data_IF_435829853398
#
_entry.id   IF_435829853398
#
_cell.length_a   1.000
_cell.length_b   1.000
_cell.length_c   1.000
_cell.angle_alpha   90.00
_cell.angle_beta   90.00
_cell.angle_gamma   90.00
#
_symmetry.space_group_name_H-M   'P 1'
#
loop_
_entity.id
_entity.type
_entity.pdbx_description
1 polymer ?
#
# COMPACT_ATOMS: atom_id res chain seq x y z
N UNK A 1 -40.26 -45.67 37.75
CA UNK A 1 -38.21 -45.84 37.75
C UNK A 1 -38.09 -45.83 36.24
N UNK A 2 -38.95 -46.42 35.30
CA UNK A 2 -38.20 -46.45 33.86
C UNK A 2 -38.39 -45.48 33.31
N UNK A 3 -39.18 -44.54 33.75
CA UNK A 3 -39.35 -43.43 32.56
C UNK A 3 -38.87 -42.64 32.93
N UNK A 4 -38.59 -42.02 34.46
CA UNK A 4 -37.44 -41.36 34.69
C UNK A 4 -36.41 -41.16 34.57
N UNK A 5 -35.87 -42.74 34.63
CA UNK A 5 -34.47 -43.13 34.36
C UNK A 5 -34.14 -42.81 32.59
N UNK A 6 -35.11 -42.80 31.71
CA UNK A 6 -34.61 -42.59 30.28
C UNK A 6 -34.89 -40.99 29.94
N UNK A 7 -35.80 -40.42 30.74
CA UNK A 7 -35.89 -38.50 30.84
C UNK A 7 -34.38 -38.15 31.61
N UNK A 8 -34.02 -38.53 32.32
CA UNK A 8 -32.58 -38.48 32.82
C UNK A 8 -31.51 -38.44 31.51
N UNK A 9 -31.43 -39.90 30.70
CA UNK A 9 -30.49 -40.21 29.52
C UNK A 9 -30.38 -39.37 28.41
N UNK A 10 -31.46 -38.88 28.50
CA UNK A 10 -32.19 -37.66 26.98
C UNK A 10 -31.69 -36.70 27.55
N UNK A 11 -31.46 -36.00 28.48
CA UNK A 11 -30.88 -34.74 29.41
C UNK A 11 -29.00 -34.84 29.06
N UNK A 12 -29.02 -35.80 29.69
CA UNK A 12 -27.50 -36.35 29.66
C UNK A 12 -26.58 -36.13 28.17
N UNK A 13 -27.22 -36.77 27.34
CA UNK A 13 -27.09 -36.56 26.02
C UNK A 13 -26.92 -35.37 25.56
N UNK A 14 -28.45 -34.45 25.92
CA UNK A 14 -28.34 -33.15 25.34
C UNK A 14 -27.19 -32.31 26.24
N UNK A 15 -27.16 -32.32 27.12
CA UNK A 15 -25.86 -31.52 27.81
C UNK A 15 -24.76 -31.69 27.38
N UNK A 16 -24.31 -33.34 27.38
CA UNK A 16 -23.01 -33.54 26.06
C UNK A 16 -22.73 -33.29 24.88
N UNK A 17 -23.96 -33.26 24.44
CA UNK A 17 -24.17 -32.58 22.89
C UNK A 17 -24.16 -31.15 23.05
N UNK A 18 -24.35 -30.27 23.87
CA UNK A 18 -24.08 -28.80 24.10
C UNK A 18 -22.48 -28.80 24.58
N UNK A 19 -21.88 -29.12 24.93
CA UNK A 19 -20.61 -29.30 25.59
C UNK A 19 -19.54 -29.34 24.36
N UNK A 20 -20.05 -30.22 24.00
CA UNK A 20 -18.79 -30.76 22.50
C UNK A 20 -19.17 -29.53 21.60
N UNK A 21 -20.20 -28.64 21.38
CA UNK A 21 -20.48 -27.97 20.00
C UNK A 21 -19.45 -26.49 20.92
N UNK A 22 -19.42 -26.16 22.10
CA UNK A 22 -19.64 -25.19 22.76
C UNK A 22 -17.71 -25.22 22.40
N UNK A 23 -17.14 -26.36 23.11
CA UNK A 23 -15.84 -26.70 23.27
C UNK A 23 -15.25 -26.57 21.75
N UNK A 24 -15.59 -26.92 20.67
CA UNK A 24 -15.14 -26.35 19.34
C UNK A 24 -15.55 -25.27 19.08
N UNK A 25 -17.04 -24.79 19.01
CA UNK A 25 -17.05 -23.19 18.57
C UNK A 25 -16.29 -22.06 18.95
N UNK A 26 -15.73 -22.40 20.56
CA UNK A 26 -15.60 -20.98 21.17
C UNK A 26 -14.05 -20.64 20.50
N UNK A 27 -13.33 -21.19 20.61
CA UNK A 27 -11.50 -21.56 20.16
C UNK A 27 -11.83 -20.95 18.68
N UNK A 28 -12.57 -21.47 17.69
CA UNK A 28 -12.94 -21.15 16.22
C UNK A 28 -13.28 -19.88 16.29
N UNK A 29 -14.42 -19.05 17.10
CA UNK A 29 -14.43 -17.50 17.00
C UNK A 29 -13.29 -16.88 16.89
N UNK A 30 -12.44 -17.65 18.34
CA UNK A 30 -11.75 -16.65 19.12
C UNK A 30 -10.37 -16.59 17.78
N UNK A 31 -10.25 -17.57 17.00
CA UNK A 31 -8.95 -17.78 16.05
C UNK A 31 -9.19 -16.69 14.99
N UNK A 32 -10.71 -16.74 14.31
CA UNK A 32 -11.58 -15.97 13.49
C UNK A 32 -10.93 -14.42 13.38
N UNK A 33 -11.48 -13.95 14.76
CA UNK A 33 -11.46 -13.17 15.50
C UNK A 33 -9.88 -12.30 15.42
N UNK A 34 -9.08 -13.16 16.10
CA UNK A 34 -7.60 -12.76 15.81
C UNK A 34 -7.10 -12.79 14.46
N UNK A 35 -7.29 -13.52 13.53
CA UNK A 35 -6.75 -13.58 12.25
C UNK A 35 -7.28 -12.35 11.36
N UNK A 36 -8.34 -11.72 11.42
CA UNK A 36 -8.91 -10.64 11.72
C UNK A 36 -8.64 -9.64 11.70
N UNK A 37 -8.26 -9.55 12.85
CA UNK A 37 -6.81 -8.37 13.64
C UNK A 37 -5.49 -8.43 13.41
N UNK A 38 -4.68 -9.72 13.04
CA UNK A 38 -3.42 -9.49 12.71
C UNK A 38 -3.68 -9.33 11.00
N UNK A 39 -5.01 -9.63 9.92
CA UNK A 39 -5.02 -9.02 8.89
C UNK A 39 -4.49 -7.47 8.80
N UNK A 40 -5.18 -6.22 9.61
CA UNK A 40 -5.13 -5.43 9.57
C UNK A 40 -4.45 -4.99 10.04
N UNK A 41 -3.64 -5.19 11.03
CA UNK A 41 -2.36 -4.98 11.75
C UNK A 41 -1.53 -5.19 10.46
N UNK A 42 -0.99 -6.33 9.68
CA UNK A 42 -0.46 -6.61 8.54
C UNK A 42 -0.68 -5.46 7.45
N UNK A 43 -2.04 -4.84 6.88
CA UNK A 43 -2.44 -4.10 5.96
C UNK A 43 -2.18 -2.86 6.48
N UNK A 44 -2.13 -2.76 7.63
CA UNK A 44 -1.11 -1.05 7.79
C UNK A 44 0.18 -0.85 8.49
N UNK A 45 0.98 -1.98 8.27
CA UNK A 45 2.22 -1.90 8.68
C UNK A 45 2.57 -2.18 6.91
N UNK A 46 2.17 -2.97 5.98
CA UNK A 46 2.15 -2.88 4.17
C UNK A 46 2.56 -1.36 3.96
N UNK A 47 1.35 -0.40 4.04
CA UNK A 47 0.91 0.72 3.72
C UNK A 47 2.18 1.60 4.48
N UNK A 48 2.52 1.38 5.74
CA UNK A 48 3.52 2.11 6.44
C UNK A 48 4.90 2.12 5.78
N UNK A 49 4.89 0.84 5.48
CA UNK A 49 6.25 0.41 4.75
C UNK A 49 6.49 1.54 3.41
N UNK A 50 5.32 1.48 2.52
CA UNK A 50 5.53 1.76 1.09
C UNK A 50 5.76 2.99 1.65
N UNK A 51 4.62 3.90 2.25
CA UNK A 51 5.18 5.38 2.76
C UNK A 51 6.92 5.71 3.29
N UNK A 52 7.33 4.78 4.05
CA UNK A 52 8.72 5.03 4.64
C UNK A 52 9.91 4.75 3.68
N UNK A 53 9.58 3.77 2.25
CA UNK A 53 10.20 3.68 1.11
C UNK A 53 9.92 5.09 0.44
N UNK A 54 9.17 5.23 -0.11
CA UNK A 54 9.11 6.65 -0.29
C UNK A 54 9.79 7.96 0.35
N UNK A 55 9.63 8.58 1.74
CA UNK A 55 10.09 8.83 2.49
C UNK A 55 11.73 8.95 2.47
N UNK A 56 12.03 7.66 2.59
CA UNK A 56 13.73 7.06 2.66
C UNK A 56 14.31 7.25 1.02
N UNK A 57 13.58 7.65 -0.16
CA UNK A 57 14.07 7.97 -1.17
C UNK A 57 14.16 9.22 -1.35
N UNK A 58 13.38 10.16 -0.42
CA UNK A 58 13.55 11.80 -0.71
C UNK A 58 14.20 12.19 0.25
N UNK A 59 14.58 11.52 1.98
CA UNK A 59 15.45 11.96 1.97
C UNK A 59 16.87 11.72 2.78
N UNK A 60 17.17 10.17 2.42
CA UNK A 60 18.49 9.12 2.28
C UNK A 60 18.10 7.99 3.45
N UNK A 61 16.77 8.90 4.38
CA UNK A 61 16.81 8.06 5.93
C UNK A 61 15.10 7.42 5.96
N UNK A 62 14.93 6.88 7.06
CA UNK A 62 13.79 6.45 7.27
C UNK A 62 13.60 7.34 8.44
N UNK A 63 12.37 7.43 8.27
CA UNK A 63 11.29 8.42 8.94
C UNK A 63 11.09 8.18 10.45
N UNK A 64 12.19 8.23 11.74
CA UNK A 64 11.96 7.88 13.38
C UNK A 64 11.08 8.35 14.29
N UNK A 65 10.05 8.90 13.74
CA UNK A 65 8.75 9.57 14.25
C UNK A 65 7.50 9.67 13.35
N UNK A 66 6.70 9.14 14.06
CA UNK A 66 5.44 8.28 13.34
C UNK A 66 4.55 9.64 13.50
N UNK A 67 4.51 11.11 13.86
CA UNK A 67 3.89 12.28 13.68
C UNK A 67 4.62 13.07 12.67
N UNK A 68 6.13 12.67 12.20
CA UNK A 68 6.50 13.01 11.21
C UNK A 68 6.18 11.95 9.92
N UNK A 69 6.20 11.17 10.06
CA UNK A 69 5.63 10.14 8.85
C UNK A 69 3.96 10.93 8.46
N UNK A 70 3.21 10.59 9.65
CA UNK A 70 1.54 11.44 9.13
C UNK A 70 1.60 12.85 8.58
N UNK A 71 2.74 14.20 8.90
CA UNK A 71 3.07 14.60 8.54
C UNK A 71 3.15 14.82 6.96
N UNK A 72 3.94 14.37 6.61
CA UNK A 72 4.84 13.72 5.68
C UNK A 72 3.83 13.19 4.63
N UNK A 73 2.68 12.54 4.83
CA UNK A 73 1.37 11.75 4.48
C UNK A 73 0.79 12.98 3.67
N UNK A 74 0.31 13.60 4.55
CA UNK A 74 -0.59 15.19 4.66
C UNK A 74 -0.30 15.88 3.29
N UNK A 75 1.39 16.38 3.85
CA UNK A 75 1.83 17.22 3.33
C UNK A 75 2.82 17.58 1.82
N UNK A 76 2.92 15.91 2.07
CA UNK A 76 4.26 15.82 1.18
C UNK A 76 4.29 15.54 -0.15
N UNK A 77 4.99 15.92 -1.21
CA UNK A 77 4.65 15.71 -2.37
C UNK A 77 5.77 14.55 -3.06
N UNK A 78 5.48 13.83 -4.00
CA UNK A 78 5.90 12.89 -4.50
C UNK A 78 6.43 13.22 -6.39
N UNK A 79 7.44 13.24 -7.10
CA UNK A 79 7.97 13.43 -7.75
C UNK A 79 7.67 12.24 -8.81
N UNK A 80 6.79 12.45 -9.71
CA UNK A 80 6.35 11.78 -10.22
C UNK A 80 6.74 11.91 -12.02
N UNK A 81 7.53 11.40 -12.73
CA UNK A 81 8.50 11.59 -13.98
C UNK A 81 7.33 11.10 -15.22
N UNK A 82 6.67 11.91 -15.78
CA UNK A 82 5.71 11.69 -16.95
C UNK A 82 6.59 11.64 -17.65
N UNK A 83 6.68 10.40 -18.80
CA UNK A 83 7.46 9.33 -19.84
C UNK A 83 6.16 10.00 -20.90
N UNK A 84 6.87 10.28 -22.10
CA UNK A 84 5.71 10.40 -22.93
C UNK A 84 6.97 9.94 -24.00
N UNK A 85 6.68 9.56 -24.93
CA UNK A 85 7.67 8.77 -26.42
C UNK A 85 8.58 8.21 -25.87
N UNK A 86 9.19 7.21 -26.43
CA UNK A 86 10.38 6.17 -26.20
C UNK A 86 11.35 6.47 -27.17
N UNK A 87 12.64 6.45 -27.16
CA UNK A 87 14.10 6.18 -28.15
C UNK A 87 13.58 5.07 -28.50
N UNK A 88 13.89 5.10 -30.39
CA UNK A 88 13.67 3.57 -30.82
C UNK A 88 15.09 3.50 -31.04
N UNK A 89 15.15 1.98 -31.49
CA UNK A 89 16.18 1.08 -31.12
C UNK A 89 17.43 1.68 -32.22
N UNK A 90 17.05 2.32 -33.18
CA UNK A 90 18.13 2.81 -34.45
C UNK A 90 18.48 4.29 -33.77
N UNK A 91 17.59 5.23 -32.61
CA UNK A 91 18.19 6.06 -32.02
C UNK A 91 19.03 5.42 -30.75
N UNK A 92 19.27 4.53 -30.70
CA UNK A 92 20.01 3.91 -29.50
C UNK A 92 20.98 3.31 -29.92
N UNK A 93 21.14 2.77 -30.92
CA UNK A 93 22.25 1.97 -32.09
C UNK A 93 23.06 3.66 -32.37
N UNK A 94 22.57 5.36 -32.47
CA UNK A 94 23.22 6.21 -32.72
C UNK A 94 23.75 6.78 -31.96
N UNK A 95 23.55 6.05 -30.29
CA UNK A 95 24.28 6.46 -29.02
C UNK A 95 23.76 7.63 -28.64
N UNK A 96 22.31 8.01 -29.05
CA UNK A 96 21.36 8.14 -28.37
C UNK A 96 20.83 8.20 -27.18
N UNK A 97 21.06 8.40 -25.78
CA UNK A 97 20.80 7.85 -24.73
C UNK A 97 19.75 8.79 -24.06
N UNK A 98 18.99 8.18 -23.40
CA UNK A 98 17.90 8.98 -22.49
C UNK A 98 18.36 10.27 -21.95
N UNK A 99 19.55 10.32 -21.58
CA UNK A 99 20.24 11.40 -20.88
C UNK A 99 20.33 12.69 -21.81
N UNK A 100 20.63 11.88 -22.89
CA UNK A 100 21.16 13.09 -24.09
C UNK A 100 19.60 13.72 -24.70
N UNK A 101 18.95 12.88 -24.80
CA UNK A 101 17.44 13.33 -25.35
C UNK A 101 17.33 14.50 -24.60
N UNK A 102 17.16 14.00 -23.13
CA UNK A 102 16.75 14.98 -22.06
C UNK A 102 17.43 16.68 -22.10
N UNK A 103 18.63 16.43 -22.31
CA UNK A 103 19.32 17.53 -22.57
C UNK A 103 18.91 18.28 -23.78
N UNK A 104 19.40 17.52 -25.18
CA UNK A 104 18.43 18.30 -26.28
C UNK A 104 17.25 19.19 -25.88
N UNK A 105 16.38 18.60 -25.74
CA UNK A 105 14.68 18.95 -25.22
C UNK A 105 14.78 19.93 -24.09
N UNK A 106 15.86 19.87 -22.87
CA UNK A 106 16.43 21.39 -22.05
C UNK A 106 16.46 22.46 -22.85
N UNK A 107 17.68 22.32 -24.04
CA UNK A 107 18.23 23.08 -24.73
C UNK A 107 17.09 23.71 -25.47
N UNK A 108 16.04 23.59 -25.82
CA UNK A 108 14.90 23.90 -26.59
C UNK A 108 15.16 24.42 -28.18
N UNK A 109 16.35 23.74 -28.54
CA UNK A 109 16.49 24.10 -30.21
C UNK A 109 15.70 22.71 -31.15
N UNK A 110 14.66 23.47 -31.65
CA UNK A 110 13.80 22.57 -32.73
C UNK A 110 14.48 21.87 -33.66
N UNK A 111 15.12 22.48 -34.38
CA UNK A 111 16.32 21.89 -35.13
C UNK A 111 17.11 20.76 -34.84
N UNK A 112 17.51 20.71 -33.85
CA UNK A 112 18.54 19.47 -33.15
C UNK A 112 17.26 18.39 -32.74
N UNK A 113 16.06 18.88 -32.19
CA UNK A 113 14.96 17.95 -31.59
C UNK A 113 14.66 17.24 -33.55
N UNK A 114 13.96 17.93 -33.70
CA UNK A 114 13.90 17.03 -35.29
C UNK A 114 14.71 16.43 -36.06
N UNK A 115 15.66 17.11 -35.54
CA UNK A 115 17.09 16.03 -36.60
C UNK A 115 17.26 14.55 -35.90
N UNK A 116 17.11 14.71 -34.03
CA UNK A 116 16.88 13.46 -33.41
C UNK A 116 15.71 12.95 -33.30
N UNK A 117 14.55 13.06 -34.20
CA UNK A 117 13.41 12.28 -33.76
C UNK A 117 12.61 12.69 -32.28
N UNK A 118 13.22 13.64 -31.70
CA UNK A 118 12.70 13.82 -30.50
C UNK A 118 11.39 14.43 -30.15
N UNK A 119 10.15 14.69 -30.98
CA UNK A 119 9.39 15.47 -31.35
C UNK A 119 8.19 15.16 -30.39
N UNK A 120 7.88 13.90 -29.97
CA UNK A 120 7.20 13.61 -29.23
C UNK A 120 7.93 13.21 -27.73
N UNK A 121 9.15 13.26 -27.64
CA UNK A 121 9.49 12.73 -26.29
C UNK A 121 10.03 13.77 -25.38
N UNK A 122 9.05 13.17 -24.37
CA UNK A 122 9.01 14.49 -22.81
C UNK A 122 8.73 13.79 -21.77
N UNK A 123 9.41 14.98 -21.21
CA UNK A 123 10.06 14.09 -19.66
C UNK A 123 9.85 15.29 -18.85
N UNK A 124 9.16 15.36 -18.09
CA UNK A 124 7.80 16.33 -17.28
C UNK A 124 7.74 15.72 -15.95
N UNK A 125 8.74 16.66 -14.71
CA UNK A 125 8.23 16.28 -13.60
C UNK A 125 7.21 16.79 -12.75
N UNK A 126 6.04 16.34 -12.32
CA UNK A 126 4.67 16.39 -11.98
C UNK A 126 4.90 15.99 -10.53
N UNK A 127 4.43 16.59 -9.76
CA UNK A 127 4.29 16.35 -7.86
C UNK A 127 3.06 16.36 -7.82
N UNK A 128 3.06 15.00 -6.90
CA UNK A 128 1.56 14.44 -6.62
C UNK A 128 1.47 14.79 -4.92
N UNK A 129 0.71 14.36 -4.67
CA UNK A 129 0.39 14.21 -3.11
C UNK A 129 0.33 12.97 -2.76
N UNK A 130 1.40 12.58 -1.53
CA UNK A 130 1.79 11.41 -0.89
C UNK A 130 0.39 10.45 -0.75
N UNK A 131 -0.19 11.00 -0.12
CA UNK A 131 -1.84 11.07 -0.08
C UNK A 131 -2.64 10.42 -0.90
N UNK A 132 -3.09 10.94 -2.14
CA UNK A 132 -3.58 10.92 -3.54
C UNK A 132 -2.71 9.48 -4.12
N UNK A 133 -1.34 9.48 -3.77
CA UNK A 133 -0.84 8.29 -4.99
C UNK A 133 -0.83 7.02 -3.98
N UNK A 134 -0.48 6.77 -2.87
CA UNK A 134 -0.13 5.82 -2.02
C UNK A 134 -1.67 5.32 -1.45
N UNK A 135 -2.29 6.15 -0.85
CA UNK A 135 -3.59 5.87 0.53
C UNK A 135 -5.15 6.12 0.28
N UNK A 136 -5.07 6.57 -0.77
CA UNK A 136 -6.07 7.84 -0.90
C UNK A 136 -7.66 6.55 -1.26
N UNK A 137 -7.18 5.45 -1.59
CA UNK A 137 -7.80 4.35 -2.29
C UNK A 137 -8.59 3.65 -0.83
N UNK A 138 -7.63 3.44 -0.13
CA UNK A 138 -7.74 2.65 1.12
C UNK A 138 -8.19 3.33 2.53
N UNK A 139 -7.86 4.58 2.74
CA UNK A 139 -7.72 5.50 4.05
C UNK A 139 -8.62 6.74 3.52
N UNK A 140 -9.21 7.48 4.31
CA UNK A 140 -9.65 8.81 4.60
C UNK A 140 -8.45 9.69 5.59
N UNK A 141 -8.75 10.85 5.66
CA UNK A 141 -7.69 11.97 5.74
C UNK A 141 -7.71 11.87 7.14
N UNK A 142 -8.69 11.82 7.98
CA UNK A 142 -9.01 11.26 9.27
C UNK A 142 -8.56 9.82 9.93
N UNK A 143 -8.81 8.64 9.14
CA UNK A 143 -8.02 7.56 9.83
C UNK A 143 -6.46 7.44 9.19
N UNK A 144 -5.98 8.68 8.58
CA UNK A 144 -4.38 8.39 8.90
C UNK A 144 -3.62 8.77 9.95
N UNK A 145 -4.39 10.00 10.97
CA UNK A 145 -3.85 9.74 12.24
C UNK A 145 -3.79 8.53 12.63
N UNK A 146 -4.87 7.63 12.50
CA UNK A 146 -4.89 6.48 13.12
C UNK A 146 -4.01 5.17 12.84
N UNK A 147 -3.69 5.35 11.13
CA UNK A 147 -2.91 4.50 10.63
C UNK A 147 -1.65 3.86 11.34
N UNK A 148 -0.80 4.89 12.34
CA UNK A 148 0.04 4.60 13.20
C UNK A 148 0.03 3.80 14.87
N UNK A 149 -1.62 4.48 14.75
CA UNK A 149 -1.99 3.31 16.05
C UNK A 149 -2.16 1.55 15.94
N UNK A 150 -1.67 1.02 16.17
CA UNK A 150 -1.92 -0.36 16.52
C UNK A 150 -3.26 -0.44 17.02
N UNK A 151 -4.11 -0.70 17.33
CA UNK A 151 -5.14 -1.30 18.37
C UNK A 151 -5.03 -2.65 18.70
N UNK A 152 -5.22 -2.64 20.09
CA UNK A 152 -4.59 -3.79 21.35
C UNK A 152 -6.19 -4.02 21.19
#
# INVERSE_FOLDING_TARGET
>A
MKLAFRTLLVIAICAMSYLCVTSITVPIEFEQEQAKREQQIIKKLVDIRKVQIEYQKQNDHFCPNADTLVQFILEGKLPVIFKEGTLTDDQLKNGLTEKKAIAIIKRGNKKEIAANGLENFRRDTTYVSVYETLLANDYTLEQIKDLVVIPF
#
